data_IF_608143325574
#
_entry.id   IF_608143325574
#
_cell.length_a   1.000
_cell.length_b   1.000
_cell.length_c   1.000
_cell.angle_alpha   90.00
_cell.angle_beta   90.00
_cell.angle_gamma   90.00
#
_symmetry.space_group_name_H-M   'P 1'
#
loop_
_entity.id
_entity.type
_entity.pdbx_description
1 polymer ?
#
# COMPACT_ATOMS: atom_id res chain seq x y z
N UNK A 1 5.83 7.26 1.55
CA UNK A 1 4.98 5.93 1.87
C UNK A 1 4.45 5.25 0.76
N UNK A 2 4.63 3.89 0.58
CA UNK A 2 4.74 2.74 -0.91
C UNK A 2 3.63 2.05 -0.34
N UNK A 3 2.37 2.14 -1.75
CA UNK A 3 1.33 1.63 -2.07
C UNK A 3 1.31 1.69 -3.45
N UNK A 4 0.21 0.72 -3.83
CA UNK A 4 0.05 0.53 -5.25
C UNK A 4 -0.91 1.77 -5.82
N UNK A 5 -0.73 2.33 -6.82
CA UNK A 5 -1.66 3.73 -7.38
C UNK A 5 -2.91 2.54 -8.21
N UNK A 6 -4.00 3.49 -8.20
CA UNK A 6 -5.25 2.61 -8.97
C UNK A 6 -5.12 2.49 -10.32
N UNK A 7 -5.16 0.70 -10.76
CA UNK A 7 -5.10 0.14 -12.07
C UNK A 7 -5.80 0.78 -13.17
N UNK A 8 -6.96 2.02 -12.32
CA UNK A 8 -8.21 2.26 -13.54
C UNK A 8 -7.44 3.49 -14.38
N UNK A 9 -7.39 3.84 -15.66
CA UNK A 9 -7.19 5.01 -15.85
C UNK A 9 -7.67 6.09 -16.20
N UNK A 10 -8.20 6.59 -14.83
CA UNK A 10 -8.78 7.75 -14.82
C UNK A 10 -8.02 9.19 -14.57
N UNK A 11 -8.83 10.88 -14.86
CA UNK A 11 -7.88 11.70 -14.38
C UNK A 11 -7.29 11.69 -13.66
N UNK A 12 -5.64 11.97 -13.63
CA UNK A 12 -4.86 11.95 -12.45
C UNK A 12 -3.63 12.98 -12.60
N UNK A 13 -3.19 13.93 -11.82
CA UNK A 13 -2.42 14.85 -12.01
C UNK A 13 -0.89 13.57 -12.04
N UNK A 14 -0.99 12.33 -11.66
CA UNK A 14 0.39 11.39 -12.53
C UNK A 14 0.20 10.96 -13.42
N UNK A 15 -0.71 10.91 -14.15
CA UNK A 15 -0.94 10.59 -15.55
C UNK A 15 0.69 10.35 -16.89
N UNK A 16 1.13 11.43 -16.36
CA UNK A 16 2.34 11.84 -17.62
C UNK A 16 3.29 10.45 -16.75
N UNK A 17 3.73 10.68 -15.48
CA UNK A 17 5.07 9.77 -14.74
C UNK A 17 3.72 7.97 -14.70
N UNK A 18 3.41 7.86 -14.40
CA UNK A 18 2.34 6.60 -14.70
C UNK A 18 2.37 5.87 -15.80
N UNK A 19 2.32 7.34 -17.09
CA UNK A 19 2.22 6.55 -18.62
C UNK A 19 3.73 5.76 -19.08
N UNK A 20 4.67 6.85 -18.88
CA UNK A 20 6.16 6.60 -18.65
C UNK A 20 6.66 5.65 -18.13
N UNK A 21 6.23 4.99 -16.63
CA UNK A 21 6.90 3.63 -15.88
C UNK A 21 5.77 2.60 -17.05
N UNK A 22 4.86 2.81 -17.91
CA UNK A 22 3.76 1.54 -18.43
C UNK A 22 2.76 1.09 -17.46
N UNK A 23 2.42 2.29 -16.10
CA UNK A 23 1.57 1.44 -15.17
C UNK A 23 -0.07 1.18 -16.35
N UNK A 24 0.07 2.28 -16.86
CA UNK A 24 -1.41 1.93 -17.98
C UNK A 24 -1.91 0.98 -18.82
N UNK A 25 -0.35 0.36 -19.17
CA UNK A 25 -0.45 -0.97 -19.92
C UNK A 25 -0.27 -2.43 -19.28
N UNK A 26 0.58 -2.39 -17.87
CA UNK A 26 0.44 -3.40 -17.40
C UNK A 26 1.60 -3.06 -15.73
N UNK A 27 -0.12 -2.75 -15.03
CA UNK A 27 0.37 -2.05 -13.71
C UNK A 27 1.55 -2.80 -12.32
N UNK A 28 1.23 -4.45 -13.39
CA UNK A 28 2.00 -5.37 -12.37
C UNK A 28 3.45 -4.98 -12.65
N UNK A 29 4.24 -4.40 -13.34
CA UNK A 29 5.35 -4.29 -13.30
C UNK A 29 5.59 -3.31 -12.36
N UNK A 30 4.97 -2.26 -11.99
CA UNK A 30 5.44 -1.12 -11.46
C UNK A 30 5.01 -1.25 -10.05
N UNK A 31 4.04 -2.11 -9.47
CA UNK A 31 3.61 -3.11 -8.40
C UNK A 31 4.97 -3.66 -7.91
N UNK A 32 5.50 -4.52 -8.80
CA UNK A 32 6.62 -5.26 -8.65
C UNK A 32 7.60 -4.70 -8.41
N UNK A 33 8.00 -3.66 -9.03
CA UNK A 33 8.88 -2.93 -8.63
C UNK A 33 8.90 -2.43 -7.34
N UNK A 34 7.66 -1.45 -6.88
CA UNK A 34 6.77 -1.41 -6.02
C UNK A 34 7.57 -1.87 -4.31
N UNK A 35 6.92 -3.21 -4.29
CA UNK A 35 7.42 -4.33 -3.62
C UNK A 35 8.83 -4.68 -3.37
N UNK A 36 9.39 -4.81 -4.63
CA UNK A 36 11.07 -5.31 -4.45
C UNK A 36 11.29 -3.79 -3.73
N UNK A 37 11.52 -2.65 -3.76
CA UNK A 37 11.91 -1.25 -3.09
C UNK A 37 11.20 -1.22 -1.63
N UNK A 38 10.46 -1.44 -1.31
CA UNK A 38 9.93 -1.95 0.11
C UNK A 38 10.88 -3.28 0.48
N UNK A 39 10.90 -4.03 -0.47
CA UNK A 39 11.55 -5.86 0.65
C UNK A 39 13.16 -5.18 0.44
N UNK A 40 13.38 -4.99 -0.24
CA UNK A 40 15.49 -4.81 -0.66
C UNK A 40 15.22 -3.21 0.09
N UNK A 41 15.03 -2.42 0.52
CA UNK A 41 15.44 -1.11 0.77
C UNK A 41 14.52 -0.74 1.79
N UNK A 42 13.20 -0.59 1.63
CA UNK A 42 12.21 0.13 2.95
C UNK A 42 12.41 -0.99 4.09
N UNK A 43 12.81 -2.17 3.87
CA UNK A 43 12.15 -2.81 5.26
C UNK A 43 14.02 -2.95 6.09
N UNK A 44 14.43 -2.78 4.91
CA UNK A 44 16.09 -2.65 5.72
C UNK A 44 16.43 -1.68 6.78
N UNK A 45 16.11 -0.77 6.51
CA UNK A 45 16.03 1.03 7.26
C UNK A 45 16.58 0.34 8.58
N UNK A 46 17.63 0.84 9.17
CA UNK A 46 17.85 0.64 10.75
C UNK A 46 18.18 2.30 10.88
N UNK A 47 17.49 3.23 11.93
CA UNK A 47 18.01 3.93 12.67
C UNK A 47 18.37 3.97 14.43
N UNK A 48 19.41 4.19 14.46
CA UNK A 48 20.08 3.55 16.36
C UNK A 48 19.28 4.46 17.10
N UNK A 49 18.87 3.92 17.96
CA UNK A 49 18.06 4.19 19.25
C UNK A 49 16.59 3.88 18.76
N UNK A 50 16.65 3.45 17.59
CA UNK A 50 14.74 3.41 17.78
C UNK A 50 14.62 2.05 16.72
N UNK A 51 13.06 1.55 17.58
CA UNK A 51 12.77 0.25 16.49
C UNK A 51 12.18 0.97 15.59
N UNK A 52 12.54 -0.20 13.82
CA UNK A 52 12.50 0.51 13.10
C UNK A 52 11.03 -0.53 12.51
N UNK A 53 9.70 -0.48 12.64
CA UNK A 53 8.58 -2.07 12.15
C UNK A 53 8.35 -1.21 10.68
N UNK A 54 8.98 -2.08 9.61
CA UNK A 54 8.43 -1.57 8.10
C UNK A 54 6.74 -2.25 7.97
N UNK A 55 6.06 -1.87 7.50
CA UNK A 55 4.76 -1.61 7.07
C UNK A 55 4.18 -1.85 5.87
N UNK A 56 4.26 -2.70 5.14
CA UNK A 56 3.50 -2.88 3.59
C UNK A 56 2.31 -2.21 3.19
N UNK A 57 2.23 -0.95 2.95
CA UNK A 57 1.15 -0.11 2.43
C UNK A 57 0.37 -0.40 1.02
N UNK A 58 1.17 -1.48 0.58
CA UNK A 58 0.52 -1.67 -0.77
C UNK A 58 -0.42 -3.12 -0.42
N UNK A 59 -0.32 -3.27 0.71
CA UNK A 59 -1.73 -4.48 1.09
C UNK A 59 -2.80 -3.86 1.30
N UNK A 60 -2.93 -3.20 2.11
CA UNK A 60 -4.24 -2.27 2.09
C UNK A 60 -4.97 -1.47 0.68
N UNK A 61 -3.92 -0.69 0.23
CA UNK A 61 -3.54 -0.17 -0.35
C UNK A 61 -3.43 -0.69 -2.37
N UNK A 62 -3.85 -1.92 -3.04
CA UNK A 62 -3.48 -2.69 -4.14
C UNK A 62 -3.93 -2.11 -5.50
N UNK A 63 -4.65 -1.09 -5.42
CA UNK A 63 -4.57 -0.43 -7.03
C UNK A 63 -6.02 -1.59 -7.44
N UNK A 64 -6.66 -2.12 -6.53
CA UNK A 64 -7.82 -2.53 -7.33
C UNK A 64 -8.97 -1.87 -7.45
N UNK A 65 -9.17 -1.53 -6.48
CA UNK A 65 -10.93 -0.92 -6.11
C UNK A 65 -10.25 1.05 -5.90
N UNK A 66 -11.15 1.78 -6.98
CA UNK A 66 -11.00 3.00 -7.10
C UNK A 66 -11.60 3.74 -5.84
N UNK A 67 -12.34 3.31 -5.28
CA UNK A 67 -12.93 3.91 -4.45
C UNK A 67 -12.20 4.34 -3.06
N UNK A 68 -10.50 3.40 -2.84
CA UNK A 68 -9.80 3.89 -2.49
C UNK A 68 -9.19 5.14 -2.57
N UNK A 69 -9.14 5.41 -3.64
CA UNK A 69 -8.28 6.73 -4.29
C UNK A 69 -8.92 7.64 -4.60
N UNK A 70 -8.12 9.16 -4.39
CA UNK A 70 -8.47 10.24 -5.15
C UNK A 70 -6.93 10.54 -6.12
N UNK A 71 -7.79 10.85 -7.58
CA UNK A 71 -6.40 11.18 -8.86
C UNK A 71 -5.77 10.21 -9.25
N UNK A 72 -6.52 9.17 -8.84
CA UNK A 72 -5.36 7.25 -8.85
C UNK A 72 -3.88 7.04 -8.03
N UNK A 73 -3.65 8.17 -7.29
CA UNK A 73 -2.50 8.20 -6.45
C UNK A 73 -2.63 8.72 -4.91
N UNK A 74 -3.47 9.73 -4.57
CA UNK A 74 -4.03 9.02 -3.61
C UNK A 74 -4.72 9.15 -2.79
N UNK A 75 -4.62 8.37 -1.13
CA UNK A 75 -5.52 7.64 -0.85
C UNK A 75 -6.88 8.68 -0.25
N UNK A 76 -8.25 8.18 -0.60
CA UNK A 76 -9.68 8.88 -0.39
C UNK A 76 -9.58 8.84 1.16
N UNK A 77 -10.95 9.32 1.77
CA UNK A 77 -10.89 8.82 3.10
C UNK A 77 -11.05 7.66 3.36
N UNK A 78 -11.77 6.66 2.40
CA UNK A 78 -12.13 5.46 2.89
C UNK A 78 -10.31 4.45 2.79
N UNK A 79 -9.67 4.93 1.31
CA UNK A 79 -8.00 4.36 1.37
C UNK A 79 -7.76 4.72 2.81
N UNK A 80 -7.67 6.02 2.85
CA UNK A 80 -7.09 6.65 4.52
C UNK A 80 -7.42 5.35 5.74
N UNK A 81 -9.16 5.43 5.77
CA UNK A 81 -9.29 4.46 6.81
C UNK A 81 -8.61 2.99 6.75
N UNK A 82 -8.29 2.58 5.74
CA UNK A 82 -7.92 0.93 5.43
C UNK A 82 -6.05 1.04 5.71
N UNK A 83 -5.59 2.25 5.24
CA UNK A 83 -4.73 2.42 5.89
C UNK A 83 -4.29 2.33 7.05
N UNK A 84 -5.26 3.32 8.70
CA UNK A 84 -5.10 3.85 9.56
C UNK A 84 -5.35 2.61 10.35
N UNK A 85 -6.23 1.72 10.09
CA UNK A 85 -6.60 0.23 10.66
C UNK A 85 -5.50 -0.89 9.85
N UNK A 86 -4.94 -0.62 9.19
CA UNK A 86 -3.62 -1.62 8.80
C UNK A 86 -2.28 -1.28 9.55
N UNK A 87 -1.83 -0.07 9.70
CA UNK A 87 -0.84 0.28 10.77
C UNK A 87 -1.45 0.36 12.54
N UNK A 88 -2.73 0.25 12.73
CA UNK A 88 -3.42 0.57 14.03
C UNK A 88 -2.93 -1.23 14.22
N UNK A 89 -3.01 -2.23 13.50
CA UNK A 89 -2.87 -3.40 13.57
C UNK A 89 -1.39 -3.81 13.92
N UNK A 90 -0.36 -3.13 13.54
CA UNK A 90 0.69 -3.22 13.78
C UNK A 90 1.44 -2.89 15.09
N UNK A 91 0.81 -1.57 15.54
CA UNK A 91 1.07 -1.19 16.61
C UNK A 91 0.16 -1.84 17.88
N UNK A 92 -0.58 -2.18 17.02
CA UNK A 92 -1.02 -3.09 18.85
C UNK A 92 -1.17 -4.77 18.81
N UNK A 93 -0.18 -5.30 17.69
CA UNK A 93 0.08 -6.91 17.69
C UNK A 93 1.15 -7.34 18.29
N UNK A 94 1.35 -7.86 19.45
CA UNK A 94 3.03 -8.17 19.65
C UNK A 94 3.41 -9.00 18.57
N UNK A 95 2.30 -9.79 17.50
CA UNK A 95 3.25 -10.33 16.40
C UNK A 95 4.59 -9.48 15.62
N UNK A 96 5.67 -9.05 15.95
CA UNK A 96 6.98 -8.10 15.22
C UNK A 96 7.30 -8.69 13.68
N UNK A 97 6.67 -9.69 13.38
CA UNK A 97 6.79 -11.03 12.28
C UNK A 97 5.75 -10.47 10.88
N UNK A 98 6.29 -9.87 9.95
CA UNK A 98 5.41 -9.25 8.54
C UNK A 98 5.68 -10.65 7.74
N UNK A 99 5.22 -11.79 7.74
CA UNK A 99 5.01 -12.21 6.59
C UNK A 99 4.33 -12.07 6.02
N UNK A 100 4.86 -11.90 4.44
CA UNK A 100 4.31 -11.21 3.58
C UNK A 100 3.67 -12.14 2.70
N UNK A 101 2.63 -12.88 2.71
CA UNK A 101 1.94 -14.28 2.76
C UNK A 101 0.62 -14.14 3.11
N UNK A 102 0.52 -12.84 4.11
CA UNK A 102 -1.13 -13.10 4.78
C UNK A 102 -2.16 -12.13 3.34
N UNK A 103 -2.91 -13.14 3.25
CA UNK A 103 -4.29 -12.82 2.40
C UNK A 103 -5.24 -11.57 2.87
N UNK A 104 -5.92 -10.90 2.40
CA UNK A 104 -6.45 -9.72 3.37
C UNK A 104 -7.25 -10.31 4.06
N UNK A 105 -7.63 -9.49 5.94
CA UNK A 105 -8.84 -10.00 6.63
C UNK A 105 -10.16 -10.06 6.18
N UNK A 106 -10.88 -11.10 5.72
CA UNK A 106 -12.08 -10.73 5.38
C UNK A 106 -13.39 -10.58 6.62
N UNK A 107 -13.32 -10.08 7.64
CA UNK A 107 -14.15 -9.68 8.43
C UNK A 107 -14.43 -8.32 8.51
N UNK A 108 -15.83 -7.92 8.11
CA UNK A 108 -16.33 -6.92 8.20
C UNK A 108 -15.99 -6.69 9.59
N UNK A 109 -16.09 -5.23 10.33
CA UNK A 109 -16.22 -5.33 11.67
C UNK A 109 -17.87 -4.30 11.81
N UNK A 110 -18.00 -4.33 10.90
CA UNK A 110 -19.68 -3.95 10.67
C UNK A 110 -20.56 -5.22 11.18
N UNK A 111 -20.72 -5.30 12.49
CA UNK A 111 -21.93 -6.00 13.00
C UNK A 111 -21.65 -6.68 14.62
N UNK A 112 -21.58 -5.91 15.12
CA UNK A 112 -21.15 -5.98 16.75
C UNK A 112 -21.88 -4.37 17.16
#
# INVERSE_FOLDING_TARGET
MIYYPDTNNVPSWANAALGALGYNRNPAKLQLLIRKMFEEATSTIRIPGSEVIPVPLFVPLDGTNSEDYVARVEPSALGGKKMAEYLLNFVQSENRHVDLYVAPPTISFVDR
#
